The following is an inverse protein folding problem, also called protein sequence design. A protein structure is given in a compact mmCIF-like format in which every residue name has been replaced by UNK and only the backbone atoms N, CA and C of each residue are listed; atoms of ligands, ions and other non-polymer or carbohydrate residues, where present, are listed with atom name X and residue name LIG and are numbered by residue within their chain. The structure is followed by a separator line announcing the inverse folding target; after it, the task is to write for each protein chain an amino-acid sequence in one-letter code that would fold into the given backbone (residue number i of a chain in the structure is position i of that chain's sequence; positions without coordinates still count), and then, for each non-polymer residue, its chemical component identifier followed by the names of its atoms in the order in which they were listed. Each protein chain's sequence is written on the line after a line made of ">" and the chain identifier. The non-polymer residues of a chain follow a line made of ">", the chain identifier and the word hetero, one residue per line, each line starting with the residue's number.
data_IF_342031091339
#
_entry.id   IF_342031091339
#
_cell.length_a   1.000
_cell.length_b   1.000
_cell.length_c   1.000
_cell.angle_alpha   90.00
_cell.angle_beta   90.00
_cell.angle_gamma   90.00
#
_symmetry.space_group_name_H-M   'P 1'
#
loop_
_entity.id
_entity.type
_entity.pdbx_description
1 polymer ?
#
# COMPACT_ATOMS: atom_id res chain seq x y z
N UNK A 1 2.02 21.33 23.09
CA UNK A 1 2.58 20.67 21.81
C UNK A 1 1.86 19.94 20.72
N UNK A 2 2.32 20.43 19.55
CA UNK A 2 1.94 20.02 18.37
C UNK A 2 2.11 18.21 18.35
N UNK A 3 0.97 17.60 17.99
CA UNK A 3 0.96 16.03 17.79
C UNK A 3 2.15 15.87 16.12
N UNK A 4 2.95 14.59 16.21
CA UNK A 4 3.95 14.59 15.04
C UNK A 4 2.48 14.21 13.84
N UNK A 5 2.26 14.43 12.90
CA UNK A 5 1.54 13.65 11.81
C UNK A 5 1.73 12.59 11.65
N UNK A 6 0.46 11.72 11.32
CA UNK A 6 1.29 9.75 11.22
C UNK A 6 1.93 9.81 10.11
N UNK A 7 2.95 8.88 9.75
CA UNK A 7 3.91 9.06 8.72
C UNK A 7 2.97 8.40 7.16
N UNK A 8 1.80 8.25 7.40
CA UNK A 8 0.92 8.39 6.57
C UNK A 8 0.21 9.63 6.02
N UNK A 9 0.07 10.70 6.95
CA UNK A 9 -0.20 12.06 6.75
C UNK A 9 1.28 12.52 5.78
N UNK A 10 1.72 12.66 6.18
CA UNK A 10 3.33 12.90 5.33
C UNK A 10 3.70 12.40 4.01
N UNK A 11 3.77 11.31 3.45
CA UNK A 11 3.30 10.71 2.43
C UNK A 11 2.64 11.17 1.89
N UNK A 12 1.05 11.30 2.19
CA UNK A 12 0.15 11.80 1.22
C UNK A 12 -0.09 13.43 0.73
N UNK A 13 0.63 14.10 1.74
CA UNK A 13 0.95 15.87 1.90
C UNK A 13 2.39 16.18 0.54
N UNK A 14 3.27 14.78 1.15
CA UNK A 14 4.36 15.43 0.09
C UNK A 14 4.04 15.91 -1.40
N UNK A 15 4.76 16.79 -1.94
CA UNK A 15 4.52 17.57 -3.27
C UNK A 15 5.14 16.50 -4.37
N UNK A 16 5.80 15.50 -4.19
CA UNK A 16 5.71 14.13 -5.15
C UNK A 16 4.42 13.64 -5.47
N UNK A 17 3.04 13.50 -4.69
CA UNK A 17 2.27 13.28 -4.92
C UNK A 17 1.18 14.05 -5.55
N UNK A 18 1.35 15.37 -5.64
CA UNK A 18 0.40 16.34 -5.90
C UNK A 18 -0.50 15.67 -7.18
N UNK A 19 0.02 15.52 -8.07
CA UNK A 19 -0.60 14.67 -9.15
C UNK A 19 -1.79 13.58 -9.28
N UNK A 20 -1.25 12.77 -8.16
CA UNK A 20 -2.03 11.67 -7.50
C UNK A 20 -3.16 12.52 -6.93
N UNK A 21 -2.70 12.77 -5.96
CA UNK A 21 -3.93 13.17 -4.97
C UNK A 21 -4.83 14.26 -5.69
N UNK A 22 -4.36 15.29 -6.58
CA UNK A 22 -5.35 15.89 -7.62
C UNK A 22 -6.94 15.18 -8.16
N UNK A 23 -6.36 14.00 -8.80
CA UNK A 23 -6.95 12.78 -9.26
C UNK A 23 -7.73 11.90 -8.03
N UNK A 24 -7.69 12.16 -7.24
CA UNK A 24 -8.63 11.54 -5.58
C UNK A 24 -7.63 10.50 -5.41
N UNK A 25 -6.44 10.29 -5.62
CA UNK A 25 -5.90 9.12 -5.56
C UNK A 25 -5.19 9.11 -4.10
N UNK A 26 -5.37 7.76 -3.16
CA UNK A 26 -4.40 8.24 -2.26
C UNK A 26 -3.61 7.22 -2.35
N UNK A 27 -2.04 7.26 -1.61
CA UNK A 27 -1.29 6.44 -1.50
C UNK A 27 -1.38 4.54 -1.10
N UNK A 28 -1.43 3.39 -1.97
CA UNK A 28 -1.43 2.25 -1.58
C UNK A 28 -0.45 1.67 -1.05
N UNK A 29 -0.43 1.30 -0.14
CA UNK A 29 0.28 0.54 0.78
C UNK A 29 -0.25 -0.06 2.45
N UNK A 30 0.65 -1.28 2.61
CA UNK A 30 0.12 -1.77 4.46
C UNK A 30 1.60 -1.84 4.47
N UNK A 31 1.12 -1.40 5.97
CA UNK A 31 2.64 -1.18 6.81
C UNK A 31 2.58 -1.88 8.36
N UNK A 32 3.47 -2.82 8.66
CA UNK A 32 3.18 -2.96 10.30
C UNK A 32 5.01 -3.51 10.61
N UNK A 33 5.28 -2.66 12.19
CA UNK A 33 6.38 -2.77 12.58
C UNK A 33 6.87 -3.97 12.60
N UNK A 34 6.06 -4.97 12.61
CA UNK A 34 6.26 -6.73 12.91
C UNK A 34 6.33 -7.54 11.52
N UNK A 35 6.42 -6.78 10.61
CA UNK A 35 7.10 -7.15 9.16
C UNK A 35 8.35 -7.03 9.03
N UNK A 36 8.72 -8.79 8.51
CA UNK A 36 10.34 -9.27 8.37
C UNK A 36 10.41 -8.27 7.01
N UNK A 37 9.79 -9.36 5.87
CA UNK A 37 9.74 -8.65 4.60
C UNK A 37 9.37 -7.17 3.72
N UNK A 38 9.61 -6.72 3.24
CA UNK A 38 9.23 -4.99 2.83
C UNK A 38 8.96 -6.17 1.22
N UNK A 39 7.76 -5.51 0.66
CA UNK A 39 7.21 -6.18 -1.16
C UNK A 39 6.88 -4.75 -1.39
N UNK A 40 7.64 -4.98 -2.90
CA UNK A 40 7.12 -3.19 -3.57
C UNK A 40 7.15 -3.68 -5.03
N UNK A 41 6.37 -3.02 -4.98
CA UNK A 41 5.61 -3.42 -6.58
C UNK A 41 5.97 -2.10 -7.41
N UNK A 42 5.40 -1.96 -8.67
CA UNK A 42 5.43 -1.45 -9.65
C UNK A 42 4.74 -0.28 -9.39
N UNK A 43 3.08 -0.42 -9.73
CA UNK A 43 2.48 0.56 -9.78
C UNK A 43 0.92 -0.22 -8.94
N UNK A 44 0.08 0.58 -8.22
CA UNK A 44 -0.77 -0.36 -7.79
C UNK A 44 -2.11 0.09 -9.43
N UNK A 45 -2.73 -1.64 -9.32
CA UNK A 45 -3.56 -1.89 -10.92
C UNK A 45 -5.04 -1.15 -10.07
N UNK A 46 -5.97 -1.16 -11.25
CA UNK A 46 -7.42 -0.13 -10.57
C UNK A 46 -7.86 -0.75 -9.53
N UNK A 47 -7.98 -2.40 -9.42
CA UNK A 47 -8.51 -3.08 -7.78
C UNK A 47 -7.90 -2.32 -6.75
N UNK A 48 -6.53 -2.46 -6.68
CA UNK A 48 -6.12 -1.84 -5.56
C UNK A 48 -5.88 -0.61 -5.14
N UNK A 49 -5.96 0.41 -6.41
CA UNK A 49 -6.37 2.15 -5.97
C UNK A 49 -7.72 2.18 -6.00
N UNK A 50 -8.48 1.29 -6.23
CA UNK A 50 -9.84 1.53 -5.80
C UNK A 50 -10.49 0.61 -3.89
N UNK A 51 -9.65 0.09 -3.93
CA UNK A 51 -9.99 -0.70 -2.65
C UNK A 51 -8.79 -0.36 -1.71
N UNK A 52 -7.68 0.46 -1.80
CA UNK A 52 -6.41 1.10 -0.88
C UNK A 52 -5.85 -0.56 -0.42
N UNK A 53 -6.14 -1.45 -1.09
CA UNK A 53 -5.42 -3.13 -0.78
C UNK A 53 -4.65 -3.11 -1.62
N UNK A 54 -3.30 -3.37 -1.18
CA UNK A 54 -2.17 -3.62 -2.24
C UNK A 54 -2.63 -5.19 -2.60
N UNK A 55 -2.39 -5.82 -4.11
CA UNK A 55 -2.36 -7.03 -4.55
C UNK A 55 -3.34 -7.83 -4.42
N UNK A 56 -4.88 -7.74 -3.84
CA UNK A 56 -6.12 -7.57 -3.63
C UNK A 56 -6.84 -8.16 -4.84
N UNK A 57 -5.56 -8.72 -6.43
CA UNK A 57 -6.51 -8.67 -7.39
C UNK A 57 -5.78 -10.89 -7.13
N UNK A 58 -6.18 -10.71 -8.41
CA UNK A 58 -5.57 -12.10 -9.05
C UNK A 58 -4.36 -12.37 -9.27
N UNK A 59 -3.21 -10.87 -9.23
CA UNK A 59 -1.88 -10.67 -9.05
C UNK A 59 -1.08 -11.48 -7.72
N UNK A 60 -1.93 -11.14 -7.08
CA UNK A 60 -1.67 -10.53 -5.37
C UNK A 60 -1.71 -12.69 -4.81
N UNK A 61 -3.36 -12.82 -5.55
CA UNK A 61 -3.22 -14.29 -5.65
C UNK A 61 -2.27 -15.36 -5.46
N UNK A 62 -1.63 -15.32 -6.76
CA UNK A 62 -0.40 -15.75 -7.19
C UNK A 62 0.49 -15.63 -6.11
N UNK A 63 0.67 -14.09 -6.11
CA UNK A 63 1.84 -14.54 -5.61
C UNK A 63 2.20 -14.82 -3.94
N UNK A 64 0.83 -14.92 -3.53
CA UNK A 64 0.81 -15.53 -2.05
C UNK A 64 0.91 -17.13 -1.99
N UNK A 65 0.92 -17.51 -3.01
CA UNK A 65 1.39 -19.08 -3.65
C UNK A 65 2.50 -18.89 -3.67
N UNK A 66 3.52 -18.28 -4.75
CA UNK A 66 4.84 -18.25 -4.58
C UNK A 66 5.64 -17.95 -3.53
N UNK A 67 4.75 -17.06 -2.46
CA UNK A 67 5.54 -16.85 -1.22
C UNK A 67 5.21 -17.80 -0.51
N UNK A 68 4.14 -18.64 -0.64
CA UNK A 68 3.90 -19.58 0.47
C UNK A 68 3.17 -19.08 1.65
N UNK A 69 2.51 -18.45 1.99
CA UNK A 69 1.77 -17.71 2.93
C UNK A 69 0.45 -17.86 2.62
N UNK A 70 -0.41 -17.50 3.79
CA UNK A 70 -1.58 -17.27 4.39
C UNK A 70 -2.03 -15.72 3.84
N UNK A 71 -3.22 -15.52 3.82
CA UNK A 71 -3.56 -13.85 3.55
C UNK A 71 -3.29 -13.19 5.09
N UNK A 72 -3.44 -14.41 5.67
CA UNK A 72 -2.85 -13.20 7.90
C UNK A 72 -1.76 -13.25 7.65
N UNK A 73 -0.68 -14.12 7.04
CA UNK A 73 0.82 -13.89 7.39
C UNK A 73 0.88 -12.85 6.23
N UNK A 74 -0.15 -12.34 4.89
CA UNK A 74 0.41 -11.09 3.63
C UNK A 74 0.48 -9.87 4.08
N UNK A 75 -0.91 -9.99 5.15
CA UNK A 75 -1.38 -8.52 5.56
C UNK A 75 -1.33 -8.44 7.02
#
# INVERSE_FOLDING_TARGET
>A
MQAKPLLYDQIAADPMNDDFANRGWSPVYSASSSSRIVLVGQAPGRIAQQTLKPWNDASGRLLRRWLNVTDKQFY
#
